data_IF_299716353941
#
_entry.id   IF_299716353941
#
_cell.length_a   1.000
_cell.length_b   1.000
_cell.length_c   1.000
_cell.angle_alpha   90.00
_cell.angle_beta   90.00
_cell.angle_gamma   90.00
#
_symmetry.space_group_name_H-M   'P 1'
#
loop_
_entity.id
_entity.type
_entity.pdbx_description
1 polymer ?
#
# COMPACT_ATOMS: atom_id res chain seq x y z
N UNK A 1 -28.39 -3.18 -19.80
CA UNK A 1 -27.21 -2.31 -20.56
C UNK A 1 -26.98 -2.21 -21.90
N UNK A 2 -26.75 -3.57 -21.96
CA UNK A 2 -26.50 -3.94 -23.45
C UNK A 2 -27.42 -4.06 -24.51
N UNK A 3 -28.94 -4.56 -23.95
CA UNK A 3 -30.12 -4.10 -24.76
C UNK A 3 -30.18 -3.01 -25.10
N UNK A 4 -30.03 -2.17 -24.51
CA UNK A 4 -30.35 -0.15 -24.73
C UNK A 4 -29.09 0.06 -25.76
N UNK A 5 -28.09 -0.67 -25.70
CA UNK A 5 -27.04 0.13 -26.89
C UNK A 5 -27.38 -1.00 -28.24
N UNK A 6 -28.18 -1.90 -28.13
CA UNK A 6 -28.51 -2.63 -29.49
C UNK A 6 -29.71 -1.71 -29.94
N UNK A 7 -30.86 -1.67 -29.31
CA UNK A 7 -32.27 -0.97 -29.60
C UNK A 7 -32.32 0.70 -30.10
N UNK A 8 -31.34 1.16 -29.11
CA UNK A 8 -30.97 2.56 -29.08
C UNK A 8 -31.00 3.33 -31.31
N UNK A 9 -31.64 4.36 -31.80
CA UNK A 9 -31.09 5.17 -32.20
C UNK A 9 -29.64 5.42 -32.89
N UNK A 10 -29.30 5.87 -34.21
CA UNK A 10 -27.80 6.37 -34.06
C UNK A 10 -27.72 7.62 -33.46
N UNK A 11 -26.89 8.14 -32.35
CA UNK A 11 -26.80 9.38 -31.94
C UNK A 11 -27.91 9.40 -30.53
N UNK A 12 -28.88 8.42 -30.58
CA UNK A 12 -29.49 8.60 -29.38
C UNK A 12 -29.14 8.04 -27.77
N UNK A 13 -29.77 9.24 -27.01
CA UNK A 13 -29.22 8.79 -25.40
C UNK A 13 -29.77 8.02 -24.85
N UNK A 14 -29.27 6.89 -23.86
CA UNK A 14 -29.53 6.19 -22.38
C UNK A 14 -28.85 6.79 -21.44
N UNK A 15 -29.98 6.90 -20.25
CA UNK A 15 -29.97 6.88 -18.94
C UNK A 15 -30.76 5.87 -18.00
N UNK A 16 -29.60 5.38 -17.17
CA UNK A 16 -30.17 4.11 -16.58
C UNK A 16 -29.60 4.41 -14.95
N UNK A 17 -30.18 4.08 -14.14
CA UNK A 17 -29.57 3.66 -12.27
C UNK A 17 -29.46 2.04 -12.46
N UNK A 18 -28.63 2.25 -12.56
CA UNK A 18 -27.77 0.76 -11.74
C UNK A 18 -26.85 0.25 -10.55
N UNK A 19 -26.59 -0.96 -9.99
CA UNK A 19 -25.25 -0.74 -8.79
C UNK A 19 -24.50 -0.33 -9.23
N UNK A 20 -23.69 0.14 -7.87
CA UNK A 20 -22.76 0.49 -8.39
C UNK A 20 -21.30 -0.30 -8.66
N UNK A 21 -21.34 -1.60 -8.68
CA UNK A 21 -21.07 -2.33 -9.71
C UNK A 21 -20.29 -1.90 -10.95
N UNK A 22 -21.33 -1.35 -11.72
CA UNK A 22 -20.90 -0.44 -13.03
C UNK A 22 -19.70 -0.02 -13.16
N UNK A 23 -18.77 0.95 -12.12
CA UNK A 23 -17.70 1.58 -12.32
C UNK A 23 -16.89 0.37 -11.30
N UNK A 24 -17.03 -0.19 -10.52
CA UNK A 24 -16.08 -1.01 -9.67
C UNK A 24 -15.97 -2.19 -9.78
N UNK A 25 -16.52 -3.27 -10.08
CA UNK A 25 -16.29 -4.46 -10.29
C UNK A 25 -15.35 -4.89 -11.78
N UNK A 26 -14.90 -6.27 -11.17
CA UNK A 26 -14.41 -6.50 -12.79
C UNK A 26 -15.55 -7.09 -13.41
N UNK A 27 -16.56 -7.99 -12.98
CA UNK A 27 -17.35 -8.35 -13.86
C UNK A 27 -18.26 -7.61 -14.94
N UNK A 28 -18.13 -6.35 -14.54
CA UNK A 28 -18.37 -5.13 -15.08
C UNK A 28 -17.38 -4.34 -16.85
N UNK A 29 -16.56 -5.31 -16.93
CA UNK A 29 -15.34 -4.98 -17.93
C UNK A 29 -15.95 -4.72 -18.62
N UNK A 30 -16.88 -5.70 -19.34
CA UNK A 30 -17.49 -5.65 -20.87
C UNK A 30 -18.30 -4.90 -21.09
N UNK A 31 -19.16 -4.01 -20.28
CA UNK A 31 -19.94 -3.71 -19.99
C UNK A 31 -19.26 -1.94 -20.31
N UNK A 32 -18.47 -1.57 -19.26
CA UNK A 32 -17.22 -0.88 -19.54
C UNK A 32 -16.36 -0.19 -20.81
N UNK A 33 -16.08 -1.21 -21.60
CA UNK A 33 -15.94 -1.16 -22.70
C UNK A 33 -16.67 -0.82 -23.84
N UNK A 34 -18.35 -1.39 -23.42
CA UNK A 34 -18.89 -0.62 -24.57
C UNK A 34 -19.28 0.42 -24.28
N UNK A 35 -19.14 0.91 -23.27
CA UNK A 35 -20.07 2.43 -22.86
C UNK A 35 -18.88 3.36 -23.27
N UNK A 36 -18.07 2.70 -22.85
CA UNK A 36 -16.62 3.93 -22.99
C UNK A 36 -16.73 3.94 -24.84
N UNK A 37 -16.23 2.65 -24.91
CA UNK A 37 -15.82 3.12 -26.96
C UNK A 37 -17.21 2.92 -28.15
N UNK A 38 -18.25 2.70 -27.69
CA UNK A 38 -19.07 2.59 -28.46
C UNK A 38 -20.36 3.55 -28.34
N UNK A 39 -20.42 4.07 -26.90
CA UNK A 39 -21.55 4.60 -26.56
C UNK A 39 -21.38 6.24 -25.79
N UNK A 40 -20.64 6.81 -26.07
CA UNK A 40 -20.16 8.13 -26.08
C UNK A 40 -20.65 8.40 -23.92
N UNK A 41 -19.62 7.63 -23.27
CA UNK A 41 -20.30 8.45 -21.93
C UNK A 41 -20.65 9.54 -21.61
N UNK A 42 -21.84 10.13 -20.76
CA UNK A 42 -21.95 11.33 -20.73
C UNK A 42 -22.11 11.68 -18.87
N UNK A 43 -22.20 10.95 -18.69
CA UNK A 43 -22.30 10.99 -16.80
C UNK A 43 -22.05 9.92 -16.31
N UNK A 44 -21.11 9.66 -14.81
CA UNK A 44 -21.65 8.49 -14.02
C UNK A 44 -21.57 9.28 -12.55
N UNK A 45 -22.33 9.02 -12.10
CA UNK A 45 -22.95 9.26 -10.85
C UNK A 45 -23.24 8.07 -9.58
N UNK A 46 -22.17 8.28 -8.71
CA UNK A 46 -22.53 7.09 -7.64
C UNK A 46 -23.02 7.61 -6.46
N UNK A 47 -23.80 7.38 -5.76
CA UNK A 47 -24.71 7.94 -4.79
C UNK A 47 -25.56 6.57 -3.85
N UNK A 48 -24.95 6.93 -2.42
CA UNK A 48 -25.42 5.81 -1.32
C UNK A 48 -26.57 5.88 -1.38
N UNK A 49 -27.52 4.65 -0.83
CA UNK A 49 -29.29 4.76 -0.96
C UNK A 49 -29.60 5.60 0.53
N UNK A 50 -29.03 6.63 1.15
CA UNK A 50 -29.19 6.94 2.40
C UNK A 50 -30.47 7.45 2.66
N UNK A 51 -30.97 8.09 1.80
CA UNK A 51 -32.36 8.27 1.76
C UNK A 51 -33.51 7.84 1.57
N UNK A 52 -33.57 6.28 1.56
CA UNK A 52 -33.97 5.17 1.27
C UNK A 52 -35.11 5.58 -0.23
N UNK A 53 -34.39 6.14 -0.97
CA UNK A 53 -34.99 6.17 -2.42
C UNK A 53 -35.36 4.90 -2.59
N UNK A 54 -34.60 3.71 -2.99
CA UNK A 54 -35.81 2.56 -2.93
C UNK A 54 -35.43 1.86 -1.78
N UNK A 55 -36.48 1.03 -1.64
CA UNK A 55 -36.74 -0.05 -0.45
C UNK A 55 -35.75 -1.13 -0.58
N UNK A 56 -34.38 -1.18 -0.17
CA UNK A 56 -33.15 -1.47 -0.12
C UNK A 56 -32.57 -1.06 1.54
N UNK A 57 -31.40 -1.72 1.24
CA UNK A 57 -30.30 -1.19 2.17
C UNK A 57 -29.92 -0.34 2.09
N UNK A 58 -29.53 0.85 3.12
CA UNK A 58 -29.61 2.16 2.53
C UNK A 58 -27.93 2.44 2.63
N UNK A 59 -27.08 1.37 3.03
CA UNK A 59 -25.67 1.62 2.27
C UNK A 59 -25.32 0.91 0.80
N UNK A 60 -26.36 0.78 -0.05
CA UNK A 60 -26.27 -0.13 -1.37
C UNK A 60 -26.30 1.09 -2.01
N UNK A 61 -25.31 1.08 -3.00
CA UNK A 61 -24.77 2.20 -3.80
C UNK A 61 -25.34 1.81 -5.17
N UNK A 62 -25.63 2.88 -6.13
CA UNK A 62 -25.76 3.08 -6.90
C UNK A 62 -24.63 4.19 -8.18
N UNK A 63 -25.30 3.52 -9.31
CA UNK A 63 -24.58 4.54 -10.60
C UNK A 63 -25.77 5.12 -11.51
N UNK A 64 -25.63 6.36 -11.58
CA UNK A 64 -26.45 7.07 -12.53
C UNK A 64 -25.76 7.66 -14.07
N UNK A 65 -26.05 6.44 -15.01
CA UNK A 65 -25.09 6.29 -16.08
C UNK A 65 -26.13 6.67 -17.33
N UNK A 66 -25.29 8.31 -18.24
CA UNK A 66 -25.69 8.26 -19.32
C UNK A 66 -25.23 8.59 -20.34
N UNK A 67 -25.28 8.14 -22.40
CA UNK A 67 -24.55 7.24 -22.62
C UNK A 67 -25.15 7.54 -23.93
N UNK A 68 -24.42 8.20 -24.84
CA UNK A 68 -24.88 8.19 -26.59
C UNK A 68 -24.50 7.01 -27.24
N UNK A 69 -25.33 6.64 -28.53
CA UNK A 69 -24.69 5.78 -29.42
C UNK A 69 -24.11 5.96 -30.34
N UNK A 70 -22.89 5.23 -30.75
CA UNK A 70 -22.32 6.05 -32.01
C UNK A 70 -21.23 6.79 -31.46
N UNK A 71 -20.83 7.02 -30.52
CA UNK A 71 -19.61 8.01 -30.08
C UNK A 71 -18.83 7.51 -29.41
N UNK A 72 -17.53 7.82 -29.20
CA UNK A 72 -16.15 7.26 -28.02
C UNK A 72 -16.35 8.76 -27.10
N UNK A 73 -16.45 7.83 -26.20
CA UNK A 73 -15.97 8.95 -24.76
C UNK A 73 -14.12 9.27 -25.10
N UNK A 74 -14.23 10.49 -24.52
CA UNK A 74 -13.42 11.07 -24.74
C UNK A 74 -13.01 11.92 -23.14
N UNK A 75 -13.97 12.32 -22.99
CA UNK A 75 -13.90 13.01 -21.53
C UNK A 75 -15.84 13.15 -21.11
N UNK A 76 -16.15 12.78 -19.63
CA UNK A 76 -17.33 12.48 -19.00
C UNK A 76 -17.07 12.97 -17.78
N UNK A 77 -17.79 13.83 -17.17
CA UNK A 77 -18.48 13.92 -15.94
C UNK A 77 -18.73 12.65 -14.94
N UNK A 78 -18.21 12.80 -13.46
CA UNK A 78 -18.76 11.83 -12.74
C UNK A 78 -18.37 12.48 -11.44
N UNK A 79 -19.20 11.93 -10.48
CA UNK A 79 -19.03 12.21 -8.78
C UNK A 79 -19.20 11.05 -8.17
N UNK A 80 -18.59 10.34 -7.05
CA UNK A 80 -18.58 9.48 -6.21
C UNK A 80 -19.04 10.17 -4.52
N UNK A 81 -18.88 9.51 -4.00
CA UNK A 81 -19.40 9.63 -1.65
C UNK A 81 -20.43 10.34 -1.88
N UNK A 82 -21.69 10.34 -3.25
CA UNK A 82 -23.15 11.29 -3.18
C UNK A 82 -23.91 10.60 -2.08
N UNK A 83 -24.92 11.33 -1.49
CA UNK A 83 -25.34 10.31 0.01
C UNK A 83 -26.83 11.23 0.09
N UNK A 84 -26.85 12.14 -0.31
CA UNK A 84 -28.26 12.87 -1.15
C UNK A 84 -28.63 13.03 -2.06
N UNK A 85 -29.88 13.46 -3.04
CA UNK A 85 -30.27 13.31 -4.06
C UNK A 85 -30.12 15.15 -4.25
N UNK A 86 -29.92 15.84 -3.89
CA UNK A 86 -29.99 17.18 -4.23
C UNK A 86 -28.66 17.73 -5.06
N UNK A 87 -27.73 16.71 -5.37
CA UNK A 87 -26.71 16.76 -6.28
C UNK A 87 -27.51 16.80 -7.75
N UNK A 88 -28.91 16.28 -7.85
CA UNK A 88 -29.70 16.12 -9.06
C UNK A 88 -30.35 17.77 -9.40
N UNK A 89 -30.34 18.39 -8.36
CA UNK A 89 -31.13 19.72 -8.45
C UNK A 89 -30.12 20.90 -8.50
N UNK A 90 -28.81 20.57 -8.36
CA UNK A 90 -27.78 21.64 -7.72
C UNK A 90 -27.37 22.08 -9.32
N UNK A 91 -27.23 23.29 -9.27
CA UNK A 91 -27.07 24.04 -11.10
C UNK A 91 -25.41 23.65 -11.11
N UNK A 92 -24.78 22.97 -12.51
CA UNK A 92 -24.04 22.60 -13.01
C UNK A 92 -23.19 23.52 -12.33
N UNK A 93 -22.34 23.16 -10.83
CA UNK A 93 -20.77 23.44 -10.41
C UNK A 93 -21.07 23.40 -9.24
N UNK A 94 -22.35 23.27 -8.18
CA UNK A 94 -21.85 23.30 -6.89
C UNK A 94 -22.01 21.98 -5.99
N UNK A 95 -22.51 20.69 -6.98
CA UNK A 95 -21.73 19.80 -6.19
C UNK A 95 -20.24 19.16 -6.50
N UNK A 96 -19.69 18.27 -5.93
CA UNK A 96 -18.21 17.86 -6.25
C UNK A 96 -18.07 17.09 -7.17
N UNK A 97 -18.69 17.45 -8.48
CA UNK A 97 -18.30 16.95 -10.00
C UNK A 97 -17.17 17.25 -10.34
N UNK A 98 -16.54 16.11 -11.07
CA UNK A 98 -15.15 15.76 -11.61
C UNK A 98 -15.36 15.62 -12.91
N UNK A 99 -14.15 15.85 -13.89
CA UNK A 99 -14.30 15.27 -15.08
C UNK A 99 -13.22 14.21 -15.38
N UNK A 100 -13.28 13.05 -16.04
CA UNK A 100 -12.41 11.94 -16.09
C UNK A 100 -12.57 11.74 -17.63
N UNK A 101 -11.01 11.72 -17.96
CA UNK A 101 -10.83 11.29 -19.37
C UNK A 101 -10.66 10.03 -19.72
N UNK A 102 -11.22 9.34 -20.71
CA UNK A 102 -10.50 8.24 -20.84
C UNK A 102 -9.49 7.66 -20.66
N UNK A 103 -8.59 8.34 -21.35
CA UNK A 103 -6.69 8.15 -20.97
C UNK A 103 -6.84 8.02 -19.42
N UNK A 104 -7.25 9.04 -18.59
CA UNK A 104 -7.31 8.64 -16.74
C UNK A 104 -7.80 6.83 -16.37
N UNK A 105 -9.17 6.75 -17.29
CA UNK A 105 -9.92 5.74 -16.82
C UNK A 105 -8.88 4.59 -17.23
N UNK A 106 -8.59 4.29 -18.34
CA UNK A 106 -7.43 3.65 -18.72
C UNK A 106 -6.22 2.94 -18.26
N UNK A 107 -5.58 4.04 -17.68
CA UNK A 107 -4.33 4.14 -16.90
C UNK A 107 -4.90 3.95 -15.72
N UNK A 108 -5.41 4.41 -14.59
CA UNK A 108 -6.21 3.79 -13.26
C UNK A 108 -6.87 3.02 -13.15
N UNK A 109 -7.52 2.53 -14.00
CA UNK A 109 -8.88 1.54 -14.09
C UNK A 109 -7.83 -0.48 -14.54
N UNK A 110 -6.86 0.19 -15.29
CA UNK A 110 -6.30 -1.07 -15.85
C UNK A 110 -7.14 -1.71 -17.03
N UNK A 111 -6.70 -3.00 -17.24
CA UNK A 111 -7.20 -4.16 -18.20
C UNK A 111 -9.01 -3.98 -17.72
N UNK A 112 -9.64 -3.56 -16.79
CA UNK A 112 -11.10 -3.48 -16.10
C UNK A 112 -11.52 -2.54 -16.32
N UNK A 113 -10.82 -1.65 -16.28
CA UNK A 113 -11.23 0.04 -17.29
C UNK A 113 -12.22 0.78 -15.64
N UNK A 114 -12.18 0.28 -14.87
CA UNK A 114 -12.73 0.21 -13.44
C UNK A 114 -12.91 1.71 -13.11
N UNK A 115 -13.65 2.59 -12.33
CA UNK A 115 -13.17 4.34 -12.57
C UNK A 115 -12.90 4.29 -11.17
N UNK A 116 -11.76 5.17 -10.49
CA UNK A 116 -11.41 5.24 -9.47
C UNK A 116 -12.30 6.27 -8.61
N UNK A 117 -12.60 6.09 -7.13
CA UNK A 117 -13.60 6.86 -6.69
C UNK A 117 -13.18 8.33 -6.03
N UNK A 118 -12.31 8.92 -6.46
CA UNK A 118 -11.94 10.55 -5.95
C UNK A 118 -12.81 11.40 -5.61
N UNK A 119 -12.47 11.96 -5.26
CA UNK A 119 -13.21 13.14 -4.39
C UNK A 119 -12.93 14.61 -4.65
N UNK A 120 -11.90 15.10 -5.06
CA UNK A 120 -11.56 16.55 -5.66
C UNK A 120 -10.91 16.44 -7.00
N UNK A 121 -10.63 17.91 -7.49
CA UNK A 121 -10.41 18.04 -8.79
C UNK A 121 -8.83 17.95 -8.37
N UNK A 122 -8.70 18.37 -7.20
CA UNK A 122 -6.87 18.18 -7.02
C UNK A 122 -6.68 16.34 -6.81
N UNK A 123 -7.52 15.73 -6.20
CA UNK A 123 -6.70 13.86 -6.09
C UNK A 123 -6.91 13.70 -7.95
N UNK A 124 -7.79 14.11 -8.32
CA UNK A 124 -7.83 14.28 -9.91
C UNK A 124 -6.41 14.21 -10.84
N UNK A 125 -5.75 15.12 -10.39
CA UNK A 125 -4.32 15.76 -10.66
C UNK A 125 -3.19 14.95 -10.02
N UNK A 126 -3.60 14.70 -9.11
CA UNK A 126 -2.27 13.77 -8.36
C UNK A 126 -2.26 12.56 -8.87
N UNK A 127 -3.68 11.80 -8.62
CA UNK A 127 -3.72 10.29 -9.72
C UNK A 127 -2.84 10.46 -11.27
N UNK A 128 -3.48 11.60 -11.63
CA UNK A 128 -3.19 11.84 -13.12
C UNK A 128 -1.33 11.74 -13.08
N UNK A 129 -0.84 12.73 -12.19
CA UNK A 129 0.74 12.49 -11.97
C UNK A 129 1.31 11.16 -11.82
N UNK A 130 0.64 10.50 -10.93
CA UNK A 130 1.27 9.31 -10.13
C UNK A 130 1.26 8.26 -11.25
N UNK A 131 0.28 7.71 -12.18
CA UNK A 131 0.37 7.30 -13.51
C UNK A 131 0.95 7.47 -14.45
N UNK A 132 1.36 8.78 -14.52
CA UNK A 132 1.81 8.93 -16.02
C UNK A 132 3.36 8.65 -15.86
N UNK A 133 3.94 8.65 -15.10
CA UNK A 133 5.31 8.51 -14.70
C UNK A 133 5.74 6.80 -13.53
N UNK A 134 5.29 5.79 -13.99
CA UNK A 134 4.99 4.76 -13.42
C UNK A 134 4.83 3.33 -13.95
N UNK A 135 5.21 2.68 -13.52
CA UNK A 135 5.08 1.13 -13.97
C UNK A 135 3.51 0.67 -13.05
N UNK A 136 3.81 -0.66 -13.22
CA UNK A 136 3.00 -1.32 -12.24
C UNK A 136 3.36 -2.62 -11.16
N UNK A 137 3.01 -2.34 -9.59
CA UNK A 137 4.20 -2.69 -8.77
C UNK A 137 4.46 -4.11 -8.77
N UNK A 138 3.19 -5.17 -9.57
CA UNK A 138 3.29 -6.46 -10.16
C UNK A 138 4.43 -6.20 -11.31
N UNK A 139 4.69 -5.62 -12.10
CA UNK A 139 5.60 -5.93 -12.92
C UNK A 139 7.11 -5.11 -12.58
N UNK A 140 7.26 -4.68 -11.38
CA UNK A 140 8.53 -4.04 -10.66
C UNK A 140 8.67 -5.09 -9.79
N UNK A 141 7.97 -6.14 -9.25
CA UNK A 141 8.50 -6.94 -8.44
C UNK A 141 8.57 -8.34 -9.06
N UNK A 142 8.04 -8.65 -10.08
CA UNK A 142 8.47 -9.58 -10.85
C UNK A 142 9.61 -9.31 -11.45
N UNK A 143 9.68 -8.39 -12.04
CA UNK A 143 11.54 -8.31 -12.46
C UNK A 143 12.33 -7.82 -11.57
N UNK A 144 11.77 -7.26 -10.33
CA UNK A 144 13.00 -7.73 -8.94
C UNK A 144 12.88 -9.07 -8.29
N UNK A 145 12.80 -9.63 -9.26
CA UNK A 145 12.07 -11.58 -8.06
C UNK A 145 12.03 -11.16 -6.87
N UNK A 146 10.61 -10.67 -6.60
CA UNK A 146 9.97 -10.55 -5.27
C UNK A 146 8.71 -10.77 -5.87
N UNK A 147 7.74 -11.60 -5.09
CA UNK A 147 6.90 -12.62 -5.16
C UNK A 147 5.79 -12.53 -3.79
N UNK A 148 5.43 -11.37 -3.85
CA UNK A 148 4.16 -11.20 -2.79
C UNK A 148 3.15 -12.93 -2.93
N UNK A 149 3.51 -12.98 -1.84
CA UNK A 149 1.91 -14.09 -1.35
C UNK A 149 1.32 -13.80 0.13
N UNK A 150 -0.07 -14.41 -0.31
CA UNK A 150 -0.55 -14.68 0.80
C UNK A 150 0.03 -15.77 1.79
N UNK A 151 -0.01 -15.70 3.16
CA UNK A 151 0.18 -16.89 4.07
C UNK A 151 -0.94 -18.10 3.72
N UNK A 152 -0.43 -19.13 3.70
CA UNK A 152 -1.51 -20.48 3.59
C UNK A 152 -2.82 -20.57 4.35
N UNK A 153 -3.61 -20.62 3.89
CA UNK A 153 -4.60 -21.24 5.22
C UNK A 153 -4.24 -21.96 6.08
N UNK A 154 -3.03 -23.09 5.89
CA UNK A 154 -2.72 -23.68 6.95
C UNK A 154 -2.02 -22.81 8.54
N UNK A 155 -1.75 -21.44 7.77
CA UNK A 155 -1.16 -20.45 9.02
C UNK A 155 -2.16 -19.47 9.43
N UNK A 156 -3.31 -19.93 9.23
CA UNK A 156 -4.81 -19.05 9.86
C UNK A 156 -5.42 -19.76 11.26
N UNK A 157 -4.57 -18.48 11.94
CA UNK A 157 -5.45 -18.89 13.76
C UNK A 157 -6.82 -19.20 13.75
N UNK A 158 -7.71 -18.52 13.08
CA UNK A 158 -8.85 -18.27 13.36
C UNK A 158 -9.54 -19.70 12.93
N UNK A 159 -9.05 -20.33 12.02
CA UNK A 159 -9.62 -21.74 11.41
C UNK A 159 -9.22 -23.08 12.20
N UNK A 160 -9.29 -24.17 11.42
CA UNK A 160 -9.20 -25.62 11.41
C UNK A 160 -7.73 -25.85 12.16
N UNK A 161 -6.65 -24.75 11.89
CA UNK A 161 -5.45 -24.91 12.15
C UNK A 161 -4.92 -24.53 13.59
N UNK A 162 -5.42 -23.90 14.36
CA UNK A 162 -5.22 -23.49 15.82
C UNK A 162 -4.49 -24.75 16.20
N UNK A 163 -4.57 -25.91 15.88
CA UNK A 163 -3.78 -26.75 16.45
C UNK A 163 -1.90 -26.76 16.02
N UNK A 164 -1.84 -26.28 14.87
CA UNK A 164 -0.42 -25.66 14.83
C UNK A 164 0.24 -24.68 15.62
N UNK A 165 -0.42 -24.05 16.84
CA UNK A 165 0.08 -22.75 17.21
C UNK A 165 -0.30 -23.39 18.26
N UNK A 166 1.03 -22.85 19.47
CA UNK A 166 0.93 -22.74 20.81
C UNK A 166 1.50 -21.76 21.64
N UNK A 167 0.86 -21.32 22.58
CA UNK A 167 1.00 -20.06 23.33
C UNK A 167 2.70 -19.78 23.94
N UNK A 168 3.51 -18.62 23.84
CA UNK A 168 4.46 -18.28 23.18
C UNK A 168 4.38 -18.38 25.23
N UNK A 169 3.77 -18.27 26.46
CA UNK A 169 3.79 -18.43 27.77
C UNK A 169 4.22 -19.71 27.93
N UNK A 170 4.21 -20.62 27.02
CA UNK A 170 4.33 -22.24 27.41
C UNK A 170 6.23 -22.27 27.46
N UNK A 171 6.94 -21.20 26.42
CA UNK A 171 8.31 -21.54 26.43
C UNK A 171 9.15 -20.53 26.24
N UNK A 172 8.43 -19.14 26.63
CA UNK A 172 9.25 -18.32 27.19
C UNK A 172 8.28 -17.09 28.01
N UNK A 173 9.04 -16.61 28.85
CA UNK A 173 8.98 -15.73 30.37
C UNK A 173 8.02 -14.53 29.71
N UNK A 174 7.69 -13.82 30.59
CA UNK A 174 6.65 -12.87 30.68
C UNK A 174 7.51 -11.60 30.16
N UNK A 175 8.39 -10.98 30.69
CA UNK A 175 9.85 -10.47 30.51
C UNK A 175 10.76 -10.65 29.09
N UNK A 176 10.86 -11.89 28.50
CA UNK A 176 11.52 -12.15 27.29
C UNK A 176 10.67 -12.22 26.34
N UNK A 177 10.70 -11.13 25.52
CA UNK A 177 9.98 -10.59 24.71
C UNK A 177 10.70 -11.56 23.19
N UNK A 178 10.26 -12.55 22.02
CA UNK A 178 10.59 -13.59 20.98
C UNK A 178 11.16 -12.38 20.08
N UNK A 179 11.02 -11.27 20.17
CA UNK A 179 11.35 -10.92 18.91
C UNK A 179 12.85 -10.08 19.39
N UNK A 180 12.89 -10.25 20.34
CA UNK A 180 14.44 -9.75 20.77
C UNK A 180 15.45 -11.09 20.68
N UNK A 181 16.90 -11.14 20.21
CA UNK A 181 17.83 -12.19 20.52
C UNK A 181 17.97 -13.16 21.18
N UNK A 182 17.78 -12.77 22.48
CA UNK A 182 17.76 -13.60 23.40
C UNK A 182 16.50 -15.01 23.48
N UNK A 183 15.37 -14.18 23.19
CA UNK A 183 14.21 -15.36 23.37
C UNK A 183 14.16 -15.89 21.79
N UNK A 184 14.20 -15.19 21.22
CA UNK A 184 14.61 -15.87 19.90
C UNK A 184 15.09 -16.62 19.70
N UNK A 185 16.27 -16.70 20.21
CA UNK A 185 17.71 -18.24 20.21
C UNK A 185 16.85 -19.17 21.07
N UNK A 186 16.82 -18.89 22.12
CA UNK A 186 16.01 -19.70 22.94
C UNK A 186 14.99 -20.11 22.07
N UNK A 187 13.76 -19.98 21.52
CA UNK A 187 12.84 -20.66 21.13
C UNK A 187 13.45 -21.33 19.56
N UNK A 188 14.23 -20.68 18.90
CA UNK A 188 14.85 -21.61 17.59
C UNK A 188 15.63 -22.94 18.25
N UNK A 189 16.47 -22.86 18.97
CA UNK A 189 17.26 -24.14 19.75
C UNK A 189 15.88 -24.96 20.24
N UNK A 190 14.81 -24.99 20.91
CA UNK A 190 13.72 -25.47 20.97
C UNK A 190 12.87 -26.00 19.42
N UNK A 191 13.78 -25.72 18.37
CA UNK A 191 12.74 -26.07 17.20
C UNK A 191 11.43 -25.20 17.19
N UNK A 192 11.24 -23.94 17.06
CA UNK A 192 10.16 -23.46 17.44
C UNK A 192 10.13 -21.95 16.46
N UNK A 193 9.33 -21.63 15.62
CA UNK A 193 9.02 -20.35 14.77
C UNK A 193 8.65 -19.81 15.76
N UNK A 194 8.68 -18.55 15.57
CA UNK A 194 7.88 -17.15 16.23
C UNK A 194 6.96 -16.78 15.17
N UNK A 195 5.78 -16.62 15.63
CA UNK A 195 4.48 -16.38 14.57
C UNK A 195 4.26 -14.70 14.73
N UNK A 196 4.62 -13.77 13.91
CA UNK A 196 3.66 -12.35 13.21
C UNK A 196 2.54 -12.60 12.97
N UNK A 197 1.42 -11.36 13.27
CA UNK A 197 0.14 -11.01 13.03
C UNK A 197 0.41 -9.73 12.12
N UNK A 198 -0.16 -8.98 11.84
CA UNK A 198 -0.10 -7.80 11.85
C UNK A 198 0.09 -6.67 12.89
N UNK A 199 -0.59 -6.68 13.79
CA UNK A 199 -0.41 -6.13 14.96
C UNK A 199 1.14 -6.42 15.97
N UNK A 200 2.19 -7.34 15.48
CA UNK A 200 3.17 -7.32 15.97
C UNK A 200 4.43 -6.30 15.38
N UNK A 201 4.20 -5.76 14.48
CA UNK A 201 5.48 -5.41 13.46
C UNK A 201 4.55 -3.94 12.82
N UNK A 202 5.40 -2.86 12.71
CA UNK A 202 4.86 -1.38 12.30
C UNK A 202 6.03 -0.92 10.91
N UNK A 203 5.46 0.34 10.51
CA UNK A 203 6.16 0.73 9.59
C UNK A 203 8.24 0.76 9.68
N UNK A 204 8.54 -0.22 9.33
CA UNK A 204 10.10 -0.32 9.33
C UNK A 204 10.54 -0.89 10.94
N UNK A 205 9.50 -1.43 11.71
CA UNK A 205 10.00 -2.10 13.11
C UNK A 205 9.09 -3.76 13.02
N UNK A 206 9.95 -4.40 13.13
CA UNK A 206 8.89 -5.76 14.10
C UNK A 206 8.42 -5.70 15.36
N UNK A 207 8.83 -4.64 16.20
CA UNK A 207 8.35 -4.84 17.45
C UNK A 207 7.41 -3.66 17.35
N UNK A 208 6.01 -3.98 17.50
CA UNK A 208 4.74 -3.40 17.91
C UNK A 208 3.89 -3.67 18.75
N UNK A 209 3.13 -2.53 19.37
CA UNK A 209 2.09 -2.69 20.05
C UNK A 209 1.73 -4.47 20.84
N UNK A 210 1.58 -5.14 20.54
CA UNK A 210 1.61 -6.69 21.09
C UNK A 210 2.68 -7.44 20.60
N UNK A 211 3.05 -7.82 21.78
CA UNK A 211 4.05 -9.15 21.53
C UNK A 211 3.43 -10.26 21.12
N UNK A 212 4.39 -10.94 19.71
CA UNK A 212 4.00 -12.42 19.65
C UNK A 212 3.67 -13.28 20.52
N UNK A 213 2.32 -13.90 20.49
CA UNK A 213 1.65 -14.63 21.18
C UNK A 213 1.43 -16.09 20.83
N UNK A 214 2.30 -16.72 19.65
CA UNK A 214 1.97 -17.90 19.45
C UNK A 214 3.65 -18.23 18.50
N UNK A 215 3.87 -19.71 18.47
CA UNK A 215 5.05 -19.60 18.20
C UNK A 215 4.36 -20.82 17.47
N UNK A 216 4.90 -21.88 16.67
CA UNK A 216 5.12 -23.21 15.91
C UNK A 216 6.27 -23.77 15.87
N UNK A 217 5.93 -25.13 16.55
CA UNK A 217 6.78 -26.42 16.96
C UNK A 217 7.05 -26.83 14.93
N UNK A 218 8.78 -26.75 14.73
CA UNK A 218 8.45 -27.55 13.51
C UNK A 218 7.90 -28.86 13.20
N UNK A 219 7.96 -29.37 14.40
CA UNK A 219 7.02 -30.88 14.01
C UNK A 219 5.67 -30.37 13.52
N UNK A 220 4.87 -29.80 13.78
CA UNK A 220 3.80 -28.94 13.47
C UNK A 220 3.56 -28.62 11.94
N UNK A 221 4.57 -28.47 11.32
CA UNK A 221 4.80 -27.39 9.95
C UNK A 221 5.73 -28.63 9.31
N UNK A 222 6.02 -29.75 8.95
CA UNK A 222 6.27 -30.35 8.17
C UNK A 222 5.78 -30.58 6.68
N UNK A 223 4.55 -30.42 6.75
CA UNK A 223 3.78 -30.07 5.52
C UNK A 223 3.96 -28.97 4.43
N UNK A 224 4.32 -28.20 5.57
CA UNK A 224 5.15 -26.66 4.81
C UNK A 224 6.51 -26.23 4.60
N UNK A 225 7.10 -27.04 3.64
CA UNK A 225 8.71 -26.84 3.00
C UNK A 225 8.92 -25.60 3.05
N UNK A 226 8.34 -24.92 1.90
CA UNK A 226 8.38 -23.64 0.95
C UNK A 226 8.34 -22.50 2.58
N UNK A 227 7.51 -22.89 3.52
CA UNK A 227 7.54 -21.92 4.75
C UNK A 227 8.31 -22.21 5.78
N UNK A 228 9.55 -22.98 5.85
CA UNK A 228 10.07 -23.48 6.59
C UNK A 228 11.84 -23.29 6.01
N UNK A 229 11.68 -23.18 4.71
CA UNK A 229 12.89 -22.49 4.06
C UNK A 229 12.90 -20.93 3.65
N UNK A 230 11.79 -20.13 3.75
CA UNK A 230 11.42 -18.81 3.89
C UNK A 230 12.03 -18.14 5.23
N UNK A 231 11.43 -18.90 6.03
CA UNK A 231 12.02 -18.58 7.76
C UNK A 231 13.31 -18.52 7.80
N UNK A 232 14.30 -18.97 6.98
CA UNK A 232 15.67 -19.04 6.90
C UNK A 232 16.18 -17.24 6.49
N UNK A 233 15.37 -17.04 6.09
CA UNK A 233 15.47 -15.54 5.46
C UNK A 233 14.87 -14.75 5.73
N UNK A 234 15.86 -12.87 5.63
CA UNK A 234 14.36 -12.19 5.98
C UNK A 234 13.47 -12.09 4.54
N UNK A 235 12.33 -11.13 5.65
CA UNK A 235 11.32 -11.55 5.08
C UNK A 235 10.71 -9.97 4.76
N UNK A 236 10.15 -9.59 3.33
CA UNK A 236 9.52 -8.31 3.92
C UNK A 236 7.96 -8.68 3.97
N UNK A 237 7.60 -8.16 4.67
CA UNK A 237 6.18 -8.42 5.38
C UNK A 237 5.41 -7.00 5.03
N UNK A 238 3.64 -7.12 4.82
CA UNK A 238 2.81 -5.78 4.73
C UNK A 238 1.67 -6.47 5.35
N UNK A 239 0.95 -5.68 6.43
CA UNK A 239 0.20 -5.92 6.77
C UNK A 239 -0.86 -5.71 5.98
N UNK A 240 -2.41 -6.96 5.92
CA UNK A 240 -3.26 -6.81 5.16
C UNK A 240 -4.52 -6.11 5.46
N UNK A 241 -4.77 -6.03 6.94
CA UNK A 241 -5.37 -5.06 7.62
C UNK A 241 -5.46 -3.70 7.98
N UNK A 242 -6.11 -2.70 7.11
CA UNK A 242 -5.97 -1.43 6.95
C UNK A 242 -7.12 -0.89 7.08
N UNK A 243 -7.48 -0.77 8.95
CA UNK A 243 -8.99 -0.43 8.87
C UNK A 243 -9.09 1.09 8.49
N UNK A 244 -10.30 1.75 7.99
CA UNK A 244 -10.17 3.09 7.45
C UNK A 244 -9.99 4.02 8.69
N UNK A 245 -9.97 3.68 10.11
CA UNK A 245 -9.57 4.82 10.99
C UNK A 245 -7.82 4.78 11.16
N UNK A 246 -7.06 3.84 10.28
CA UNK A 246 -5.62 3.69 10.48
C UNK A 246 -5.06 5.18 9.84
N UNK A 247 -3.70 5.79 10.39
CA UNK A 247 -3.20 6.65 9.85
C UNK A 247 -2.86 6.29 8.71
N UNK A 248 -2.17 4.84 8.19
CA UNK A 248 -1.75 4.72 7.28
C UNK A 248 -2.93 3.30 6.88
N UNK A 249 -2.66 3.27 5.44
CA UNK A 249 -3.32 2.06 4.59
C UNK A 249 -2.24 0.55 4.20
N UNK A 250 -1.27 0.91 3.79
CA UNK A 250 -0.03 0.14 3.36
C UNK A 250 1.60 0.44 4.81
N UNK A 251 1.43 -0.63 5.43
CA UNK A 251 2.34 -0.84 6.58
C UNK A 251 3.27 -2.08 5.94
N UNK A 252 4.61 -2.11 6.29
CA UNK A 252 5.84 -2.83 5.65
C UNK A 252 6.90 -2.79 6.85
N UNK A 253 7.35 -4.11 6.53
CA UNK A 253 8.26 -4.20 7.53
C UNK A 253 9.52 -5.43 7.17
N UNK A 254 10.59 -5.75 7.41
CA UNK A 254 11.79 -6.44 6.97
C UNK A 254 11.29 -7.31 8.53
N UNK A 255 10.95 -8.87 8.41
CA UNK A 255 10.98 -9.27 9.18
C UNK A 255 12.64 -10.35 9.72
N UNK A 256 13.29 -11.08 10.85
CA UNK A 256 14.39 -11.85 10.68
C UNK A 256 14.12 -12.93 10.44
N UNK A 257 15.17 -13.63 10.14
CA UNK A 257 14.97 -14.93 9.71
C UNK A 257 14.23 -15.60 11.63
N UNK A 258 14.06 -17.24 11.46
CA UNK A 258 13.18 -17.41 12.59
C UNK A 258 11.80 -17.83 12.95
N UNK A 259 11.05 -16.61 11.81
CA UNK A 259 9.67 -16.28 12.38
C UNK A 259 8.90 -16.29 10.73
N UNK A 260 7.52 -16.50 11.20
CA UNK A 260 6.56 -17.05 10.27
C UNK A 260 5.55 -15.74 10.34
N UNK A 261 4.28 -15.90 9.61
CA UNK A 261 3.31 -14.75 9.60
C UNK A 261 2.26 -15.31 9.28
N UNK A 262 1.13 -15.07 10.07
CA UNK A 262 -0.51 -15.15 9.59
C UNK A 262 -1.19 -15.12 8.63
N UNK A 263 -2.39 -15.52 8.26
CA UNK A 263 -2.88 -14.69 7.28
C UNK A 263 -3.48 -13.15 7.24
N UNK A 264 -3.21 -12.13 8.38
CA UNK A 264 -3.25 -11.19 8.15
C UNK A 264 -1.81 -10.51 7.68
N UNK A 265 -1.21 -10.96 7.02
CA UNK A 265 -0.24 -10.54 6.49
C UNK A 265 0.10 -11.04 5.19
N UNK A 266 0.38 -10.28 4.30
CA UNK A 266 1.41 -10.34 3.01
C UNK A 266 2.93 -10.47 3.04
N UNK A 267 3.33 -11.75 2.54
CA UNK A 267 5.11 -11.60 2.94
C UNK A 267 5.96 -12.44 1.65
N UNK A 268 7.01 -11.87 1.39
CA UNK A 268 7.66 -12.29 0.22
C UNK A 268 8.38 -13.79 0.25
N UNK A 269 7.28 -14.46 -0.71
CA UNK A 269 7.64 -16.04 -1.28
C UNK A 269 8.65 -16.15 -2.07
N UNK A 270 9.85 -15.38 -2.45
CA UNK A 270 11.05 -15.68 -3.11
C UNK A 270 11.38 -16.60 -3.05
N UNK A 271 11.56 -17.72 -3.59
CA UNK A 271 12.62 -18.67 -3.64
C UNK A 271 14.42 -17.85 -3.09
N UNK A 272 14.56 -19.01 -2.16
CA UNK A 272 16.47 -18.43 -1.82
C UNK A 272 17.36 -17.65 -3.12
N UNK A 273 17.25 -16.38 -2.36
CA UNK A 273 18.45 -15.49 -3.32
C UNK A 273 18.63 -14.27 -4.21
N UNK A 274 17.29 -13.82 -3.72
CA UNK A 274 16.56 -12.17 -4.06
C UNK A 274 17.47 -11.35 -2.91
N UNK A 275 18.62 -10.54 -3.02
CA UNK A 275 19.08 -9.64 -2.47
C UNK A 275 18.25 -8.74 -1.56
N UNK A 276 18.83 -8.26 0.08
CA UNK A 276 18.16 -7.56 0.93
C UNK A 276 17.82 -6.83 0.77
N UNK A 277 18.53 -5.79 0.12
CA UNK A 277 18.64 -4.25 -0.41
C UNK A 277 16.83 -4.37 -1.00
N UNK A 278 16.59 -5.71 -1.76
CA UNK A 278 15.54 -5.23 -2.58
C UNK A 278 14.45 -5.07 -1.48
N UNK A 279 14.35 -5.44 -0.63
CA UNK A 279 13.04 -6.05 0.55
C UNK A 279 13.26 -4.71 1.04
N UNK A 280 14.47 -3.96 1.53
CA UNK A 280 14.47 -2.79 2.42
C UNK A 280 14.01 -1.61 1.63
N UNK A 281 14.53 -1.68 0.44
CA UNK A 281 13.42 -0.75 -0.61
C UNK A 281 13.02 -1.22 -1.05
N UNK A 282 11.91 -1.67 -1.02
CA UNK A 282 10.38 -1.99 -1.63
C UNK A 282 9.57 -1.54 -0.20
N UNK A 283 9.76 -2.03 1.14
CA UNK A 283 9.78 -1.56 2.16
C UNK A 283 9.59 -0.04 2.45
N UNK A 284 10.64 1.01 2.06
CA UNK A 284 11.10 2.34 1.95
C UNK A 284 9.56 2.54 1.49
N UNK A 285 9.55 2.43 -0.08
CA UNK A 285 8.48 2.84 -0.98
C UNK A 285 7.16 3.03 -0.26
N UNK A 286 6.71 1.72 0.27
CA UNK A 286 6.03 0.96 0.58
C UNK A 286 5.12 1.94 2.06
N UNK A 287 5.90 2.29 2.50
CA UNK A 287 6.20 3.39 3.99
C UNK A 287 5.99 4.25 3.76
N UNK A 288 5.93 4.93 1.97
CA UNK A 288 5.80 6.46 2.18
C UNK A 288 4.42 6.89 1.59
N UNK A 289 3.81 8.25 2.12
CA UNK A 289 2.85 8.91 2.08
C UNK A 289 2.23 8.52 0.67
N UNK A 290 2.95 8.95 -0.45
CA UNK A 290 2.63 9.22 -1.73
C UNK A 290 2.02 7.58 -2.10
N UNK A 291 2.82 6.56 -1.93
CA UNK A 291 2.32 5.33 -2.67
C UNK A 291 0.89 4.83 -1.77
N UNK A 292 1.15 4.99 -0.10
CA UNK A 292 0.03 4.46 0.39
C UNK A 292 -1.42 5.75 0.29
N UNK A 293 -1.53 6.97 0.01
CA UNK A 293 -2.42 8.23 -0.89
C UNK A 293 -2.82 7.55 -1.75
N UNK A 294 -2.21 6.81 -3.28
CA UNK A 294 -2.95 5.87 -4.16
C UNK A 294 -3.22 4.73 -3.53
N UNK A 295 -2.69 3.91 -2.55
CA UNK A 295 -3.23 2.91 -2.32
C UNK A 295 -5.09 2.92 -1.78
N UNK A 296 -4.85 4.23 -0.68
CA UNK A 296 -5.82 4.25 0.27
C UNK A 296 -7.08 4.67 -0.83
N UNK A 297 -6.73 4.90 -2.51
CA UNK A 297 -8.17 5.20 -3.62
C UNK A 297 -8.74 3.78 -3.64
N UNK A 298 -7.73 3.02 -3.62
CA UNK A 298 -8.44 1.84 -3.82
C UNK A 298 -8.53 0.46 -2.97
N UNK A 299 -7.90 0.58 -1.72
CA UNK A 299 -8.04 -0.27 -0.57
C UNK A 299 -9.18 0.16 0.35
N UNK A 300 -10.21 -0.64 0.51
CA UNK A 300 -11.31 -0.03 2.00
C UNK A 300 -11.02 -0.51 3.31
N UNK A 301 -10.56 -1.45 3.47
CA UNK A 301 -10.28 -2.44 4.24
C UNK A 301 -9.28 -3.78 4.65
N UNK A 302 -8.80 -3.99 3.37
CA UNK A 302 -8.04 -5.37 3.37
C UNK A 302 -7.06 -5.12 2.19
N UNK A 303 -5.80 -5.01 2.07
CA UNK A 303 -4.49 -4.98 1.15
C UNK A 303 -4.81 -6.44 0.41
N UNK A 304 -5.45 -6.17 -0.55
CA UNK A 304 -5.21 -7.72 -1.64
C UNK A 304 -4.02 -7.44 -2.64
N UNK A 305 -3.32 -8.48 -2.99
CA UNK A 305 -2.25 -8.75 -3.90
C UNK A 305 -2.82 -7.94 -4.89
N UNK A 306 -4.00 -8.48 -5.79
CA UNK A 306 -4.19 -8.06 -6.90
C UNK A 306 -4.72 -6.55 -6.83
N UNK A 307 -5.11 -5.83 -5.62
CA UNK A 307 -4.86 -4.01 -5.84
C UNK A 307 -3.23 -3.83 -5.99
N UNK A 308 -2.39 -4.54 -5.18
CA UNK A 308 -1.16 -4.35 -4.76
C UNK A 308 -0.43 -4.05 -6.22
N UNK A 309 -0.94 -5.34 -6.92
CA UNK A 309 -0.03 -5.70 -8.16
C UNK A 309 -0.24 -4.65 -9.27
N UNK A 310 -1.91 -3.92 -9.17
CA UNK A 310 -1.98 -2.66 -10.10
C UNK A 310 -1.52 -1.57 -9.49
N UNK A 311 -1.11 -0.79 -8.32
CA UNK A 311 -0.58 0.22 -8.45
C UNK A 311 0.33 1.16 -8.44
N UNK A 312 0.52 2.14 -9.05
CA UNK A 312 1.69 2.46 -10.08
C UNK A 312 2.76 3.35 -9.09
N UNK A 313 4.11 2.74 -9.45
CA UNK A 313 5.25 2.87 -8.77
C UNK A 313 6.09 3.35 -9.63
N UNK A 314 6.86 4.56 -8.74
CA UNK A 314 7.36 5.22 -9.53
C UNK A 314 8.83 5.10 -10.17
N UNK A 315 9.47 5.68 -11.29
CA UNK A 315 10.40 5.37 -11.75
C UNK A 315 11.73 6.01 -10.51
N UNK A 316 12.37 4.85 -10.19
CA UNK A 316 12.92 5.07 -9.00
C UNK A 316 14.92 4.59 -9.06
N UNK A 317 15.35 4.23 -10.12
CA UNK A 317 16.53 3.57 -10.21
C UNK A 317 17.74 3.95 -9.64
N UNK A 318 17.38 5.86 -9.98
CA UNK A 318 18.53 6.87 -8.94
C UNK A 318 18.61 7.15 -7.65
N UNK A 319 16.96 6.24 -6.87
CA UNK A 319 17.38 6.54 -5.24
C UNK A 319 17.39 5.12 -4.53
N UNK A 320 17.51 4.42 -5.55
CA UNK A 320 17.55 3.07 -4.71
C UNK A 320 18.48 2.82 -3.57
N UNK A 321 19.48 3.35 -3.85
CA UNK A 321 20.39 3.70 -2.71
C UNK A 321 20.26 4.13 -1.50
N UNK A 322 19.68 5.04 -1.62
CA UNK A 322 19.20 6.22 -0.71
C UNK A 322 18.36 5.59 0.38
N UNK A 323 16.88 4.96 -0.64
CA UNK A 323 16.01 4.42 -0.38
C UNK A 323 16.38 2.80 0.97
N UNK A 324 16.95 2.17 0.14
CA UNK A 324 17.95 0.95 0.67
C UNK A 324 18.44 1.28 1.96
N UNK A 325 19.40 1.96 2.51
CA UNK A 325 20.05 2.83 3.40
C UNK A 325 19.07 3.03 4.24
N UNK A 326 18.57 4.43 3.58
CA UNK A 326 17.48 4.52 4.65
C UNK A 326 16.65 3.77 5.26
N UNK A 327 15.88 2.71 4.51
CA UNK A 327 15.09 1.48 5.18
C UNK A 327 15.95 0.72 6.29
N UNK A 328 17.18 0.06 5.94
CA UNK A 328 18.08 -0.46 6.84
C UNK A 328 17.93 0.60 8.28
N UNK A 329 18.73 1.51 7.98
CA UNK A 329 18.58 2.15 9.23
C UNK A 329 17.21 2.46 10.28
N UNK A 330 16.51 2.22 9.60
CA UNK A 330 14.87 2.66 10.26
C UNK A 330 14.65 1.00 10.96
N UNK A 331 15.53 -0.08 9.73
CA UNK A 331 14.72 -1.46 10.44
C UNK A 331 15.33 -2.18 11.36
N UNK A 332 16.95 -1.79 11.31
CA UNK A 332 17.52 -2.43 12.86
C UNK A 332 17.50 -1.75 13.97
N UNK A 333 16.26 -1.76 14.19
CA UNK A 333 15.65 -1.43 15.75
C UNK A 333 16.17 -2.05 16.98
N UNK A 334 16.74 -3.48 16.70
CA UNK A 334 17.74 -3.92 18.01
C UNK A 334 18.57 -5.08 17.04
N UNK A 335 19.46 -5.35 17.93
CA UNK A 335 20.78 -6.24 17.71
C UNK A 335 20.92 -7.67 16.66
N UNK A 336 19.56 -7.89 16.98
CA UNK A 336 19.22 -9.57 16.07
C UNK A 336 19.36 -8.42 14.43
N UNK A 337 19.32 -7.32 14.33
CA UNK A 337 19.38 -6.98 12.67
C UNK A 337 20.88 -6.71 12.36
N UNK A 338 22.25 -7.26 13.61
CA UNK A 338 23.80 -6.94 12.61
C UNK A 338 23.79 -7.73 11.74
N UNK A 339 23.37 -9.05 11.53
CA UNK A 339 23.47 -9.65 10.19
C UNK A 339 22.93 -8.98 9.24
N UNK A 340 22.05 -8.74 9.04
CA UNK A 340 21.76 -7.58 7.92
C UNK A 340 22.42 -6.36 7.71
N UNK A 341 22.94 -5.64 8.69
CA UNK A 341 23.89 -4.45 8.64
C UNK A 341 25.09 -5.04 7.96
N UNK A 342 25.50 -6.18 8.68
CA UNK A 342 26.55 -6.90 8.00
C UNK A 342 26.49 -6.71 6.45
N UNK A 343 25.56 -7.64 6.00
CA UNK A 343 25.23 -8.13 5.16
C UNK A 343 24.66 -6.95 3.59
N UNK A 344 24.27 -5.61 4.16
CA UNK A 344 24.24 -4.48 3.38
C UNK A 344 25.65 -3.24 3.39
N UNK A 345 26.19 -3.57 4.34
CA UNK A 345 27.14 -2.80 4.73
C UNK A 345 28.59 -3.03 4.96
N UNK A 346 28.63 -4.17 5.47
CA UNK A 346 29.86 -4.56 6.09
C UNK A 346 30.28 -4.09 7.77
N UNK A 347 30.99 -3.65 7.82
CA UNK A 347 31.83 -3.02 9.08
C UNK A 347 31.61 -1.69 9.14
N UNK A 348 31.23 -0.87 7.79
CA UNK A 348 31.12 0.30 7.76
C UNK A 348 29.74 0.98 9.25
N UNK A 349 29.97 1.67 9.48
CA UNK A 349 28.83 2.81 10.55
C UNK A 349 29.68 3.95 10.12
N UNK A 350 28.44 4.35 9.55
CA UNK A 350 28.30 6.36 9.60
C UNK A 350 27.82 6.82 10.38
N UNK A 351 26.56 6.21 11.14
CA UNK A 351 25.22 6.68 11.71
C UNK A 351 26.05 7.49 13.09
N UNK A 352 25.96 8.44 14.32
CA UNK A 352 26.23 9.09 15.21
C UNK A 352 26.39 8.36 16.33
N UNK A 353 25.99 7.28 16.65
CA UNK A 353 25.88 6.41 17.82
C UNK A 353 26.91 5.91 17.47
N UNK A 354 27.70 4.88 18.53
CA UNK A 354 28.93 4.32 18.64
C UNK A 354 28.49 3.27 17.55
N UNK A 355 29.35 2.36 16.68
CA UNK A 355 29.44 1.22 16.17
C UNK A 355 28.42 -0.03 16.23
N UNK A 356 27.66 -0.35 15.52
CA UNK A 356 26.83 -1.29 16.17
C UNK A 356 25.77 -1.03 17.32
N UNK A 357 25.55 0.10 17.73
CA UNK A 357 24.59 0.43 18.72
C UNK A 357 23.44 0.27 17.89
N UNK A 358 22.31 0.11 19.02
CA UNK A 358 20.72 -0.62 17.99
C UNK A 358 19.85 0.08 19.40
N UNK A 359 18.88 0.63 18.87
CA UNK A 359 18.84 1.07 17.41
C UNK A 359 19.17 2.02 17.02
N UNK A 360 19.31 1.91 16.02
CA UNK A 360 20.45 2.77 14.55
C UNK A 360 20.01 4.02 14.95
N UNK A 361 17.88 4.42 15.02
CA UNK A 361 17.80 5.02 15.15
C UNK A 361 17.00 5.90 16.31
N UNK A 362 17.02 6.08 17.65
CA UNK A 362 16.79 5.51 18.75
C UNK A 362 15.38 6.69 19.12
N UNK A 363 15.81 7.86 18.50
CA UNK A 363 14.52 8.58 18.82
C UNK A 363 13.87 9.03 17.56
N UNK A 364 12.26 9.05 17.95
CA UNK A 364 10.96 9.32 16.52
C UNK A 364 11.72 10.22 15.96
N UNK A 365 12.31 11.29 16.22
CA UNK A 365 12.53 12.74 15.85
C UNK A 365 13.80 12.56 14.91
N UNK A 366 14.44 11.09 14.99
CA UNK A 366 15.42 10.68 14.11
C UNK A 366 14.96 9.94 12.96
N UNK A 367 14.43 9.05 13.11
CA UNK A 367 13.52 8.32 12.40
C UNK A 367 12.51 9.18 11.66
N UNK A 368 11.94 9.93 12.12
CA UNK A 368 11.02 11.36 10.96
C UNK A 368 12.15 11.74 10.08
N UNK A 369 13.14 12.11 9.99
CA UNK A 369 14.35 13.30 9.62
C UNK A 369 14.52 11.85 8.50
N UNK A 370 15.05 10.72 8.81
CA UNK A 370 14.87 9.17 7.61
C UNK A 370 13.58 9.49 6.42
N UNK A 371 12.43 9.20 7.28
CA UNK A 371 11.37 9.00 6.58
C UNK A 371 10.95 9.84 5.79
N UNK A 372 11.14 11.10 6.33
CA UNK A 372 10.76 12.67 5.48
C UNK A 372 11.88 12.55 4.06
N UNK A 373 13.03 12.31 4.20
CA UNK A 373 14.11 12.13 3.45
C UNK A 373 12.99 10.79 2.39
N UNK A 374 12.98 9.86 2.71
CA UNK A 374 12.40 9.10 1.68
C UNK A 374 10.87 9.62 1.25
N UNK A 375 10.05 9.91 1.83
CA UNK A 375 8.96 10.57 1.61
C UNK A 375 9.47 11.92 0.34
N UNK A 376 10.13 12.15 0.61
CA UNK A 376 10.27 13.55 -0.57
C UNK A 376 11.24 13.20 -1.74
N UNK A 377 12.00 11.91 -1.64
CA UNK A 377 12.53 11.59 -2.88
C UNK A 377 11.11 10.39 -3.67
N UNK A 378 10.63 10.23 -3.13
CA UNK A 378 9.47 9.02 -3.58
C UNK A 378 8.84 9.97 -4.15
N UNK A 379 7.92 11.00 -3.50
CA UNK A 379 7.17 12.29 -3.80
C UNK A 379 7.53 12.73 -5.43
N UNK A 380 8.58 13.26 -5.43
CA UNK A 380 9.43 13.80 -6.69
C UNK A 380 9.75 12.80 -7.98
N UNK A 381 10.01 11.35 -7.56
CA UNK A 381 10.20 9.97 -8.30
C UNK A 381 8.83 10.05 -9.11
N UNK A 382 7.66 10.04 -8.25
CA UNK A 382 6.16 9.96 -9.03
C UNK A 382 5.41 11.66 -10.12
N UNK A 383 6.49 12.47 -10.11
CA UNK A 383 6.31 14.13 -10.84
C UNK A 383 5.28 14.96 -10.36
N UNK A 384 5.20 14.55 -8.62
CA UNK A 384 4.48 15.34 -7.81
C UNK A 384 4.92 16.55 -7.44
N UNK A 385 4.05 17.77 -7.73
CA UNK A 385 4.85 19.18 -7.52
C UNK A 385 4.42 19.32 -5.87
N UNK A 386 4.58 21.00 -5.74
CA UNK A 386 4.73 21.13 -3.93
C UNK A 386 3.57 21.15 -3.65
N UNK A 387 2.68 21.72 -4.28
CA UNK A 387 1.01 21.79 -3.86
C UNK A 387 0.45 20.58 -3.99
N UNK A 388 0.54 19.32 -4.69
CA UNK A 388 0.22 18.28 -5.02
C UNK A 388 0.49 17.24 -3.62
N UNK A 389 1.82 17.94 -3.74
CA UNK A 389 2.49 16.40 -2.59
C UNK A 389 1.60 17.10 -0.95
N UNK A 390 1.84 18.43 -0.98
CA UNK A 390 1.12 19.30 0.12
C UNK A 390 -0.10 18.46 0.03
N UNK A 391 -1.33 18.13 -0.45
CA UNK A 391 -2.44 17.97 -0.54
C UNK A 391 -2.71 16.59 -0.19
N UNK A 392 -1.88 15.77 -0.83
CA UNK A 392 -1.49 14.19 -0.63
C UNK A 392 -1.31 14.47 1.24
N UNK A 393 -0.19 14.43 1.52
CA UNK A 393 -0.29 14.58 2.98
C UNK A 393 -1.19 14.87 3.94
N UNK A 394 -2.14 16.49 3.51
CA UNK A 394 -3.00 16.88 4.28
C UNK A 394 -4.44 15.98 4.36
N UNK A 395 -4.40 14.84 3.41
CA UNK A 395 -5.29 13.53 3.64
C UNK A 395 -5.07 12.58 4.61
N UNK A 396 -3.66 12.58 5.43
CA UNK A 396 -3.35 11.82 6.69
C UNK A 396 -3.71 12.49 8.05
N UNK A 397 -3.90 12.40 8.63
CA UNK A 397 -4.61 12.33 10.42
C UNK A 397 -3.01 13.18 11.05
N UNK A 398 -2.09 12.39 10.82
CA UNK A 398 -0.30 12.73 10.99
C UNK A 398 -0.55 12.75 13.20
N UNK A 399 -1.44 11.79 13.26
CA UNK A 399 -1.84 11.61 14.94
C UNK A 399 -0.45 11.05 15.79
N UNK A 400 0.22 10.22 14.89
CA UNK A 400 1.16 9.37 15.62
C UNK A 400 2.58 10.16 15.53
N UNK A 401 2.72 11.49 14.72
CA UNK A 401 3.78 12.31 14.84
C UNK A 401 3.05 13.78 14.05
N UNK A 402 2.53 14.66 15.04
CA UNK A 402 1.90 15.51 14.22
C UNK A 402 3.21 17.13 13.22
N UNK A 403 4.59 16.58 13.75
CA UNK A 403 5.86 17.67 12.93
C UNK A 403 5.81 16.59 11.21
N UNK A 404 5.04 15.48 11.01
CA UNK A 404 5.60 14.77 9.62
C UNK A 404 5.33 15.22 8.53
N UNK A 405 3.83 16.59 7.93
CA UNK A 405 3.79 16.95 7.22
C UNK A 405 4.90 18.18 7.04
N UNK A 406 4.95 18.96 7.67
CA UNK A 406 6.04 20.08 7.71
C UNK A 406 7.61 19.71 7.53
N UNK A 407 7.58 18.88 7.99
CA UNK A 407 9.23 17.95 8.16
C UNK A 407 9.18 17.24 6.60
N UNK A 408 8.36 16.67 6.28
CA UNK A 408 8.54 16.26 4.67
C UNK A 408 8.20 17.46 3.37
N UNK A 409 7.68 18.47 3.69
CA UNK A 409 7.47 19.48 2.82
C UNK A 409 9.01 19.66 3.01
N UNK A 410 9.22 20.49 4.26
CA UNK A 410 10.70 21.01 4.34
C UNK A 410 11.98 20.44 3.41
N UNK A 411 11.83 18.76 3.23
CA UNK A 411 12.57 17.68 3.15
C UNK A 411 12.35 18.01 1.19
N UNK A 412 11.24 18.35 0.69
CA UNK A 412 10.77 18.40 -0.68
C UNK A 412 11.03 19.47 -1.09
N UNK A 413 10.91 20.34 -0.50
CA UNK A 413 11.60 22.14 -0.83
C UNK A 413 13.42 21.90 -0.84
N UNK A 414 13.70 21.36 0.17
CA UNK A 414 14.89 21.75 0.28
C UNK A 414 15.41 20.68 -1.49
N UNK A 415 14.90 19.30 -1.42
CA UNK A 415 15.24 18.50 -2.52
C UNK A 415 15.09 18.85 -4.06
N UNK A 416 14.26 19.95 -3.75
CA UNK A 416 13.75 20.65 -5.65
C UNK A 416 14.83 21.79 -5.54
N UNK A 417 15.82 21.84 -4.63
CA UNK A 417 16.25 23.33 -4.26
C UNK A 417 17.91 22.71 -4.80
N UNK A 418 18.65 21.82 -4.13
CA UNK A 418 20.06 21.52 -4.48
C UNK A 418 20.24 20.57 -5.12
N UNK A 419 18.68 19.81 -5.86
CA UNK A 419 18.63 19.16 -6.80
C UNK A 419 18.92 17.23 -6.01
N UNK A 420 18.47 16.15 -7.06
CA UNK A 420 18.21 14.92 -6.00
C UNK A 420 19.71 14.44 -5.86
N UNK A 421 20.97 14.73 -6.26
CA UNK A 421 22.41 14.49 -6.26
C UNK A 421 23.24 14.91 -5.09
N UNK A 422 23.10 16.26 -4.70
CA UNK A 422 23.52 16.92 -3.74
C UNK A 422 22.64 16.35 -2.40
N UNK A 423 21.64 16.55 -2.39
CA UNK A 423 20.49 15.39 -1.63
C UNK A 423 20.07 14.33 -1.08
N UNK A 424 20.80 13.22 -2.26
CA UNK A 424 20.99 12.44 -1.99
C UNK A 424 22.38 12.17 -1.05
N UNK A 425 23.40 12.64 -1.17
CA UNK A 425 24.87 12.65 -0.80
C UNK A 425 24.85 13.35 0.75
N UNK A 426 23.52 14.19 0.69
CA UNK A 426 23.40 14.83 2.04
C UNK A 426 22.39 13.99 3.06
N UNK A 427 21.44 13.06 2.72
CA UNK A 427 20.89 12.43 3.62
C UNK A 427 20.89 10.98 3.29
N UNK A 428 21.82 10.42 2.73
CA UNK A 428 21.91 8.64 3.00
C UNK A 428 23.89 8.81 3.34
N UNK A 429 24.28 8.69 4.63
CA UNK A 429 24.92 9.11 4.96
C UNK A 429 26.24 7.99 4.47
N UNK A 430 25.83 6.90 3.31
CA UNK A 430 26.40 5.80 3.20
C UNK A 430 26.80 5.99 1.26
N UNK A 431 26.39 7.44 0.77
CA UNK A 431 26.68 7.51 -0.69
C UNK A 431 28.15 7.70 -0.80
#
# INVERSE_FOLDING_TARGET
>A
MERNAQLLGLSALTGVVVPSAFHANEGSTGIRQLYLKKMGLRCCYSFENKRKLFEIHASFKFATVVAQRGAITTQFPCAFYLHDDEWLFTENNEFKRLDYTLDLVEKTGGQHLGFIELRSSKDVQVAQQMFMKSFFFGEWTQKAGIRLQKSPAALDISKNSRQRFEDTKIYLKSDEDPRYPPALTKALSQRLLIIHEGKTFRDFSDVWEQRNRYVMPLSKATDLPEHLERAKSYQLAVRKIASSTNERTIISSTLPPGVAVTDSVLVDATILGSPNYRKLFLSAIANSFSFDWIARQYIAANVNLYILENLPLAHTQEIQLLLSHSALRLTCNHDGYEPLWGEQLGETWRDRQPPFTFPVLPTDDERWLVRAAIDAVVADAYGLNREQYAHVLSTFSHKSYPKAPQLCLACFDELQTIGLEAFTKKYDPYL
#
